data_IF_477106413399
#
_entry.id   IF_477106413399
#
_cell.length_a   1.000
_cell.length_b   1.000
_cell.length_c   1.000
_cell.angle_alpha   90.00
_cell.angle_beta   90.00
_cell.angle_gamma   90.00
#
_symmetry.space_group_name_H-M   'P 1'
#
loop_
_entity.id
_entity.type
_entity.pdbx_description
1 polymer ?
#
# COMPACT_ATOMS: atom_id res chain seq x y z
N UNK A 1 12.34 -1.26 19.95
CA UNK A 1 12.72 0.49 20.03
C UNK A 1 11.77 1.44 18.90
N UNK A 2 10.62 2.57 18.64
CA UNK A 2 9.90 2.78 17.72
C UNK A 2 11.14 3.52 16.95
N UNK A 3 10.44 4.16 15.75
CA UNK A 3 11.24 5.02 15.04
C UNK A 3 10.17 6.30 15.58
N UNK A 4 11.39 6.97 15.57
CA UNK A 4 10.64 8.70 15.75
C UNK A 4 11.12 9.46 15.02
N UNK A 5 11.60 9.58 13.50
CA UNK A 5 11.53 9.93 12.54
C UNK A 5 11.17 9.49 11.15
N UNK A 6 10.30 10.31 10.02
CA UNK A 6 10.11 9.38 8.83
C UNK A 6 12.25 9.66 7.84
N UNK A 7 12.34 8.72 7.85
CA UNK A 7 13.39 8.28 6.51
C UNK A 7 13.67 6.75 6.19
N UNK A 8 14.37 6.58 5.62
CA UNK A 8 14.22 5.18 4.87
C UNK A 8 14.44 3.87 5.75
N UNK A 9 14.89 4.12 6.78
CA UNK A 9 15.18 3.08 7.65
C UNK A 9 13.26 2.21 8.37
N UNK A 10 13.00 3.44 8.83
CA UNK A 10 11.30 3.36 8.57
C UNK A 10 10.72 2.48 7.49
N UNK A 11 11.00 3.04 6.44
CA UNK A 11 10.67 2.47 5.21
C UNK A 11 10.83 1.07 5.09
N UNK A 12 12.29 0.47 4.84
CA UNK A 12 12.50 -0.36 5.24
C UNK A 12 12.56 -1.57 6.09
N UNK A 13 11.96 -1.20 7.28
CA UNK A 13 11.64 -1.94 8.31
C UNK A 13 9.46 -2.25 7.83
N UNK A 14 9.03 -0.93 7.69
CA UNK A 14 7.71 -0.99 7.50
C UNK A 14 7.11 -1.58 6.56
N UNK A 15 7.42 -1.97 5.01
CA UNK A 15 7.25 -2.34 3.87
C UNK A 15 6.85 -4.05 3.90
N UNK A 16 8.24 -4.34 4.22
CA UNK A 16 8.56 -5.81 4.12
C UNK A 16 7.20 -6.55 5.53
N UNK A 17 7.32 -6.17 6.33
CA UNK A 17 6.33 -6.37 8.02
C UNK A 17 5.44 -6.15 8.03
N UNK A 18 4.36 -4.99 6.77
CA UNK A 18 3.19 -4.90 6.49
C UNK A 18 2.92 -5.75 5.34
N UNK A 19 3.59 -5.67 4.28
CA UNK A 19 3.30 -7.09 3.22
C UNK A 19 3.26 -8.75 3.82
N UNK A 20 4.00 -8.80 4.84
CA UNK A 20 4.10 -10.33 5.65
C UNK A 20 3.09 -10.53 5.73
N UNK A 21 2.23 -9.26 6.72
CA UNK A 21 0.46 -9.42 7.07
C UNK A 21 -0.28 -9.99 6.15
N UNK A 22 0.02 -8.88 4.82
CA UNK A 22 -0.83 -8.96 3.76
C UNK A 22 -1.05 -10.47 2.92
N UNK A 23 0.10 -11.05 2.52
CA UNK A 23 0.51 -12.22 2.33
C UNK A 23 -0.03 -13.22 3.06
N UNK A 24 -0.31 -13.54 4.39
CA UNK A 24 -0.97 -14.10 5.04
C UNK A 24 -2.34 -13.44 5.54
N UNK A 25 -2.95 -12.73 5.14
CA UNK A 25 -4.06 -12.29 5.07
C UNK A 25 -5.09 -13.18 4.18
N UNK A 26 -6.38 -14.06 4.78
CA UNK A 26 -6.98 -14.83 3.90
C UNK A 26 -7.77 -13.84 2.84
N UNK A 27 -8.02 -13.00 2.67
CA UNK A 27 -8.84 -11.72 1.78
C UNK A 27 -7.82 -11.23 0.49
N UNK A 28 -6.72 -11.10 1.15
CA UNK A 28 -5.57 -10.01 0.42
C UNK A 28 -4.63 -11.15 0.23
N UNK A 29 -4.38 -12.25 0.61
CA UNK A 29 -3.11 -12.51 0.34
C UNK A 29 -3.67 -13.25 -1.11
N UNK A 30 -4.32 -14.29 -2.02
CA UNK A 30 -4.89 -14.53 -2.63
C UNK A 30 -4.82 -13.44 -3.70
N UNK A 31 -4.95 -12.47 -3.66
CA UNK A 31 -5.13 -11.33 -4.31
C UNK A 31 -3.62 -10.92 -4.70
N UNK A 32 -2.95 -10.48 -3.75
CA UNK A 32 -1.27 -9.97 -4.22
C UNK A 32 -0.83 -11.78 -4.74
N UNK A 33 -0.87 -12.48 -4.13
CA UNK A 33 0.22 -13.88 -4.49
C UNK A 33 -0.52 -14.25 -6.11
N UNK A 34 -1.30 -14.15 -6.61
CA UNK A 34 -1.80 -14.17 -8.41
C UNK A 34 -0.85 -13.47 -9.24
N UNK A 35 -0.90 -12.13 -8.51
CA UNK A 35 -0.73 -11.00 -8.92
C UNK A 35 1.14 -10.52 -9.04
N UNK A 36 1.58 -11.12 -8.04
CA UNK A 36 2.91 -10.93 -8.04
C UNK A 36 4.21 -12.29 -7.89
N UNK A 37 4.34 -12.30 -8.82
CA UNK A 37 5.51 -13.28 -8.74
C UNK A 37 6.95 -13.47 -8.62
N UNK A 38 7.46 -11.93 -8.68
CA UNK A 38 8.60 -11.91 -7.57
C UNK A 38 8.55 -10.75 -6.86
N UNK A 39 8.51 -11.47 -5.47
CA UNK A 39 8.49 -10.46 -4.01
C UNK A 39 9.44 -9.69 -3.76
N UNK A 40 10.64 -10.08 -3.68
CA UNK A 40 12.25 -8.55 -3.94
C UNK A 40 11.82 -8.09 -4.22
N UNK A 41 11.64 -8.47 -5.85
CA UNK A 41 11.57 -7.24 -6.97
C UNK A 41 10.62 -6.23 -6.26
N UNK A 42 9.41 -6.39 -6.08
CA UNK A 42 7.98 -5.47 -5.84
C UNK A 42 7.94 -4.83 -4.71
N UNK A 43 8.81 -6.06 -3.34
CA UNK A 43 8.88 -4.74 -2.10
C UNK A 43 10.01 -3.58 -2.04
N UNK A 44 10.81 -3.75 -3.43
CA UNK A 44 11.95 -3.01 -3.64
C UNK A 44 11.41 -1.96 -4.35
N UNK A 45 10.31 -2.03 -5.07
CA UNK A 45 9.53 -0.84 -5.64
C UNK A 45 8.76 -0.46 -4.94
N UNK A 46 7.95 -1.03 -4.03
CA UNK A 46 6.97 -0.30 -2.96
C UNK A 46 7.75 0.43 -1.79
N UNK A 47 9.19 -0.01 -1.96
CA UNK A 47 9.80 0.88 -0.55
C UNK A 47 10.56 2.28 -1.84
N UNK A 48 10.66 2.25 -2.56
CA UNK A 48 10.82 3.49 -3.75
C UNK A 48 9.53 4.30 -3.67
N UNK A 49 8.21 3.65 -3.58
CA UNK A 49 6.86 4.36 -3.89
C UNK A 49 6.65 5.07 -2.41
N UNK A 50 6.99 4.12 -1.20
CA UNK A 50 6.81 4.64 -0.01
C UNK A 50 7.95 6.28 0.48
N UNK A 51 9.12 6.15 -0.50
CA UNK A 51 10.21 6.82 -0.15
C UNK A 51 10.06 8.57 -0.89
N UNK A 52 9.27 8.12 -2.36
CA UNK A 52 8.92 8.79 -3.19
C UNK A 52 7.31 9.95 -2.41
N UNK A 53 6.66 9.62 -1.93
CA UNK A 53 5.13 10.05 -1.47
C UNK A 53 5.62 10.64 -0.08
N UNK A 54 6.99 10.06 1.07
CA UNK A 54 6.85 10.80 2.75
C UNK A 54 7.96 11.28 2.42
N UNK A 55 9.15 11.07 1.28
CA UNK A 55 10.48 12.28 1.79
C UNK A 55 10.67 12.83 -0.07
N UNK A 56 9.39 12.73 -0.45
CA UNK A 56 9.70 13.32 -1.93
C UNK A 56 11.24 12.87 -2.59
N UNK A 57 11.41 11.88 -2.38
CA UNK A 57 12.84 11.07 -3.14
C UNK A 57 12.66 11.10 -4.68
N UNK A 58 11.15 11.08 -5.25
CA UNK A 58 11.25 11.01 -7.13
C UNK A 58 11.76 9.39 -7.06
N UNK A 59 11.84 8.48 -6.30
CA UNK A 59 12.67 7.31 -6.74
C UNK A 59 11.83 6.43 -7.55
N UNK A 60 10.53 6.42 -7.27
CA UNK A 60 9.01 5.92 -7.92
C UNK A 60 8.96 6.44 -9.38
N UNK A 61 9.27 5.97 -10.32
CA UNK A 61 8.51 6.43 -11.35
C UNK A 61 7.06 5.36 -11.90
N UNK A 62 6.97 4.82 -11.33
CA UNK A 62 5.15 4.32 -11.44
C UNK A 62 3.92 4.79 -11.71
N UNK A 63 3.32 4.18 -12.48
CA UNK A 63 1.62 4.47 -12.12
C UNK A 63 0.86 3.94 -11.22
N UNK A 64 0.78 4.20 -9.86
CA UNK A 64 -0.35 3.26 -9.27
C UNK A 64 -1.67 2.77 -9.70
N UNK A 65 -2.26 3.99 -10.33
CA UNK A 65 -3.56 3.91 -10.73
C UNK A 65 -3.95 2.27 -11.72
N UNK A 66 -2.78 2.59 -13.09
CA UNK A 66 -3.46 1.25 -13.92
C UNK A 66 -2.85 0.19 -13.60
N UNK A 67 -1.67 -0.04 -12.77
CA UNK A 67 -1.35 -1.04 -11.70
C UNK A 67 -2.34 -1.83 -10.80
N UNK A 68 -3.23 -1.11 -10.70
CA UNK A 68 -4.60 -1.44 -9.57
C UNK A 68 -5.63 -1.64 -10.65
N UNK A 69 -5.95 -1.01 -11.72
CA UNK A 69 -7.03 -1.16 -13.07
C UNK A 69 -6.83 -2.58 -13.23
N UNK A 70 -5.88 -3.40 -13.51
CA UNK A 70 -5.74 -4.66 -13.81
C UNK A 70 -6.18 -5.59 -13.05
N UNK A 71 -6.02 -5.47 -11.77
CA UNK A 71 -7.06 -6.06 -10.80
C UNK A 71 -8.22 -5.53 -10.39
N UNK A 72 -8.80 -4.88 -11.33
CA UNK A 72 -10.08 -4.52 -10.73
C UNK A 72 -11.12 -5.19 -10.21
N UNK A 73 -11.34 -6.65 -10.44
CA UNK A 73 -12.30 -7.60 -10.33
C UNK A 73 -12.38 -7.94 -8.86
N UNK A 74 -10.59 -8.41 -8.71
CA UNK A 74 -10.84 -8.54 -7.00
C UNK A 74 -10.36 -7.44 -6.00
N UNK A 75 -10.11 -6.61 -6.76
CA UNK A 75 -10.00 -5.05 -5.82
C UNK A 75 -10.94 -4.72 -5.15
N UNK A 76 -11.86 -5.32 -4.37
CA UNK A 76 -13.12 -4.61 -3.81
C UNK A 76 -13.32 -3.47 -2.83
N UNK A 77 -13.90 -2.81 -2.44
CA UNK A 77 -13.91 -1.90 -1.70
C UNK A 77 -13.77 -2.81 0.07
N UNK A 78 -14.01 -4.06 0.02
CA UNK A 78 -13.44 -4.64 1.49
C UNK A 78 -12.24 -4.80 1.45
N UNK A 79 -11.75 -5.51 0.49
CA UNK A 79 -10.41 -5.30 0.12
C UNK A 79 -9.35 -3.99 0.37
N UNK A 80 -10.01 -2.91 0.03
CA UNK A 80 -9.12 -1.59 0.47
C UNK A 80 -9.25 -1.34 1.90
N UNK A 81 -10.59 -1.66 2.48
CA UNK A 81 -10.94 -1.96 3.81
C UNK A 81 -9.67 -2.36 4.57
N UNK A 82 -9.70 -3.35 4.56
CA UNK A 82 -9.16 -4.67 4.96
C UNK A 82 -7.34 -4.30 4.54
N UNK A 83 -6.89 -3.70 4.01
CA UNK A 83 -5.15 -3.40 3.23
C UNK A 83 -5.31 -2.58 4.37
N UNK A 84 -6.25 -0.91 4.61
CA UNK A 84 -5.67 0.15 5.52
C UNK A 84 -5.83 -0.30 6.98
N UNK A 85 -6.37 -1.25 7.26
CA UNK A 85 -6.66 -1.85 8.66
C UNK A 85 -5.07 -2.62 9.00
N UNK A 86 -4.46 -3.40 8.48
CA UNK A 86 -3.76 -4.00 8.28
C UNK A 86 -2.67 -3.07 8.16
N UNK A 87 -2.30 -2.09 7.27
CA UNK A 87 -1.66 -1.02 7.79
C UNK A 87 -1.81 -0.12 9.14
N UNK A 88 -2.82 0.14 9.18
CA UNK A 88 -2.80 0.71 10.74
C UNK A 88 -1.97 -0.15 11.82
N UNK A 89 -2.27 -1.49 11.78
CA UNK A 89 -2.17 -1.89 12.80
C UNK A 89 -0.24 -2.26 12.65
N UNK A 90 -0.19 -2.31 11.71
CA UNK A 90 1.62 -2.42 11.01
C UNK A 90 2.23 -0.99 11.59
N UNK A 91 1.85 -0.11 10.91
CA UNK A 91 2.14 1.65 11.70
C UNK A 91 2.02 1.61 13.24
N UNK A 92 1.18 1.11 13.98
CA UNK A 92 1.02 1.39 14.91
C UNK A 92 1.71 0.61 16.06
N UNK A 93 2.17 -0.57 15.69
CA UNK A 93 3.14 -1.60 16.33
C UNK A 93 4.69 -1.08 15.94
N UNK A 94 5.13 -1.03 15.33
CA UNK A 94 6.41 0.05 14.63
C UNK A 94 6.95 1.19 14.88
N UNK A 95 5.75 1.94 14.76
CA UNK A 95 6.44 3.16 15.01
C UNK A 95 5.82 4.47 16.08
N UNK A 96 6.91 5.06 16.36
CA UNK A 96 5.65 6.59 17.26
C UNK A 96 4.85 6.92 16.70
N UNK A 97 3.53 6.83 17.42
CA UNK A 97 2.30 7.70 17.13
C UNK A 97 2.17 8.80 15.79
N UNK A 98 3.38 9.53 16.35
CA UNK A 98 3.10 10.80 15.22
C UNK A 98 3.75 10.19 14.03
N UNK A 99 4.26 9.41 13.46
CA UNK A 99 5.11 8.95 12.82
C UNK A 99 4.14 8.05 12.01
N UNK A 100 3.49 6.85 12.94
CA UNK A 100 2.48 6.23 12.10
C UNK A 100 1.24 6.78 11.93
N UNK A 101 1.21 7.90 12.16
CA UNK A 101 -0.46 8.64 11.85
C UNK A 101 -0.15 9.25 10.63
N UNK A 102 1.35 9.84 10.20
CA UNK A 102 1.62 10.46 9.31
C UNK A 102 1.22 9.59 8.02
N UNK A 103 1.98 7.95 7.80
CA UNK A 103 2.06 7.21 6.96
C UNK A 103 0.07 6.35 6.83
N UNK A 104 -0.71 6.55 7.80
CA UNK A 104 -2.00 6.21 8.22
C UNK A 104 -2.54 7.14 6.92
N UNK A 105 -2.08 8.80 7.55
CA UNK A 105 -3.00 9.61 6.51
C UNK A 105 -2.94 9.89 5.53
N UNK A 106 -1.38 9.76 5.13
CA UNK A 106 -1.40 9.48 3.62
C UNK A 106 -1.75 7.54 2.73
N UNK A 107 -1.84 6.89 3.55
CA UNK A 107 -2.19 6.02 3.14
C UNK A 107 -3.93 5.94 2.56
N UNK A 108 -4.53 6.63 3.44
CA UNK A 108 -6.16 6.98 3.05
C UNK A 108 -6.12 8.24 2.31
N UNK A 109 -6.00 8.52 1.92
CA UNK A 109 -5.67 9.55 0.72
C UNK A 109 -5.29 8.49 -0.55
N UNK A 110 -4.65 8.50 -0.50
CA UNK A 110 -4.32 7.23 -1.78
C UNK A 110 -4.92 6.17 -1.94
N UNK A 111 -5.82 5.37 -1.56
CA UNK A 111 -7.09 4.63 -1.27
C UNK A 111 -8.05 5.55 -1.16
N UNK A 112 -8.72 6.27 -1.30
CA UNK A 112 -9.38 7.44 -1.40
C UNK A 112 -9.61 7.44 -3.20
N UNK A 113 -8.40 7.82 -3.48
CA UNK A 113 -8.15 8.24 -4.94
C UNK A 113 -8.11 7.07 -5.90
N UNK A 114 -7.44 6.30 -5.66
CA UNK A 114 -7.54 5.09 -6.31
C UNK A 114 -8.73 4.22 -6.26
N UNK A 115 -9.81 4.04 -5.13
CA UNK A 115 -11.17 3.91 -5.36
C UNK A 115 -11.85 4.52 -6.09
N UNK A 116 -11.91 5.85 -6.30
CA UNK A 116 -12.88 6.49 -7.20
C UNK A 116 -12.48 6.26 -8.84
N UNK A 117 -10.62 6.32 -8.49
CA UNK A 117 -10.55 5.84 -10.28
C UNK A 117 -11.06 4.44 -10.46
N UNK A 118 -10.93 3.58 -9.71
CA UNK A 118 -11.51 2.40 -10.21
C UNK A 118 -12.95 2.04 -10.60
N UNK A 119 -13.95 3.15 -9.50
CA UNK A 119 -15.14 3.35 -9.71
C UNK A 119 -15.83 3.42 -10.99
N UNK A 120 -14.57 5.09 -11.26
CA UNK A 120 -15.16 6.01 -12.32
C UNK A 120 -14.79 4.67 -14.07
N UNK A 121 -13.33 4.18 -13.72
CA UNK A 121 -13.29 3.07 -15.26
C UNK A 121 -14.35 1.83 -14.88
N UNK A 122 -14.81 0.82 -14.09
CA UNK A 122 -15.87 0.55 -14.24
C UNK A 122 -17.11 0.71 -14.56
N UNK A 123 -17.58 2.22 -13.99
CA UNK A 123 -18.67 2.55 -14.77
C UNK A 123 -18.36 2.52 -16.24
N UNK A 124 -17.42 3.54 -17.06
CA UNK A 124 -17.29 3.21 -18.26
C UNK A 124 -17.18 2.36 -18.78
N UNK A 125 -16.68 0.81 -18.43
CA UNK A 125 -16.23 -0.67 -18.97
C UNK A 125 -17.84 -0.86 -19.02
N UNK A 126 -18.81 -0.60 -17.96
CA UNK A 126 -19.75 -1.03 -18.10
C UNK A 126 -20.99 -0.92 -19.07
N UNK A 127 -20.91 0.48 -19.56
CA UNK A 127 -21.75 1.37 -20.52
C UNK A 127 -21.27 1.00 -21.68
#
# INVERSE_FOLDING_TARGET
>A
MSACSIDETVIDLLVPAFYARVRADGLLGPIFESAIDDWPHHLAKLKDFWSSVMLASGRYKGQPMPAHIRHERALSNEAFARWLAIWRETTDELLAPAVARAFQEKADRIAQSLQLGMQFYRERSAA
#
